data_IF_958646852720
#
_entry.id   IF_958646852720
#
_cell.length_a   1.000
_cell.length_b   1.000
_cell.length_c   1.000
_cell.angle_alpha   90.00
_cell.angle_beta   90.00
_cell.angle_gamma   90.00
#
_symmetry.space_group_name_H-M   'P 1'
#
loop_
_entity.id
_entity.type
_entity.pdbx_description
1 polymer ?
#
# COMPACT_ATOMS: atom_id res chain seq x y z
N UNK A 1 -5.25 3.62 14.90
CA UNK A 1 -5.00 4.47 15.74
C UNK A 1 -3.73 5.48 15.09
N UNK A 2 -3.05 4.60 15.00
CA UNK A 2 -0.84 5.05 15.00
C UNK A 2 -0.89 5.94 14.01
N UNK A 3 -1.62 4.67 12.62
CA UNK A 3 -1.30 5.41 11.18
C UNK A 3 -1.87 6.88 10.97
N UNK A 4 -2.98 7.00 11.78
CA UNK A 4 -3.35 8.37 11.32
C UNK A 4 -3.04 9.10 11.64
N UNK A 5 -2.10 9.51 13.04
CA UNK A 5 -1.28 10.47 14.06
C UNK A 5 -0.05 10.85 12.92
N UNK A 6 0.71 9.69 12.47
CA UNK A 6 2.13 10.11 11.39
C UNK A 6 1.47 10.80 10.28
N UNK A 7 0.44 10.15 9.52
CA UNK A 7 -0.50 10.75 8.50
C UNK A 7 -0.92 12.39 8.41
N UNK A 8 -1.19 12.85 9.30
CA UNK A 8 -1.61 14.26 9.88
C UNK A 8 -0.60 15.06 10.47
N UNK A 9 1.00 14.43 10.52
CA UNK A 9 2.41 15.45 10.83
C UNK A 9 2.88 15.36 9.58
N UNK A 10 2.57 14.70 8.49
CA UNK A 10 3.61 14.94 6.85
C UNK A 10 4.55 13.36 7.53
N UNK A 11 4.29 12.41 8.59
CA UNK A 11 5.80 11.84 8.13
C UNK A 11 5.10 10.50 7.18
N UNK A 12 5.05 10.90 5.90
CA UNK A 12 4.45 9.53 5.32
C UNK A 12 5.45 8.24 5.45
N UNK A 13 6.51 8.24 5.69
CA UNK A 13 7.87 7.48 5.67
C UNK A 13 7.67 6.66 6.54
N UNK A 14 7.78 7.35 8.18
CA UNK A 14 7.86 6.42 9.30
C UNK A 14 6.07 6.10 9.32
N UNK A 15 4.71 6.33 8.92
CA UNK A 15 4.18 5.93 8.38
C UNK A 15 3.82 4.28 8.06
N UNK A 16 4.66 4.57 6.72
CA UNK A 16 4.93 2.88 5.82
C UNK A 16 5.95 2.66 6.56
N UNK A 17 6.98 3.08 7.32
CA UNK A 17 7.90 1.93 7.95
C UNK A 17 6.93 1.11 9.43
N UNK A 18 6.12 1.97 9.73
CA UNK A 18 5.39 1.51 10.72
C UNK A 18 4.55 -0.08 10.11
N UNK A 19 3.83 0.51 9.11
CA UNK A 19 2.68 -0.37 8.21
C UNK A 19 3.59 -1.53 7.51
N UNK A 20 5.01 -1.15 7.45
CA UNK A 20 5.83 -2.64 7.27
C UNK A 20 6.23 -3.41 8.06
N UNK A 21 6.44 -2.97 8.98
CA UNK A 21 6.91 -3.85 10.20
C UNK A 21 5.89 -4.31 11.44
N UNK A 22 4.17 -3.65 10.77
CA UNK A 22 3.17 -4.42 11.31
C UNK A 22 3.26 -5.85 10.33
N UNK A 23 3.22 -5.78 8.85
CA UNK A 23 2.85 -6.79 8.16
C UNK A 23 3.99 -7.92 8.46
N UNK A 24 5.26 -7.46 9.19
CA UNK A 24 6.42 -8.19 9.42
C UNK A 24 6.05 -9.51 10.27
N UNK A 25 5.58 -8.60 11.48
CA UNK A 25 5.02 -9.13 12.84
C UNK A 25 3.85 -9.85 12.19
N UNK A 26 3.10 -9.00 11.87
CA UNK A 26 1.33 -10.12 11.69
C UNK A 26 1.92 -11.34 10.68
N UNK A 27 2.94 -11.68 9.70
CA UNK A 27 3.86 -12.50 9.24
C UNK A 27 4.02 -13.91 10.36
N UNK A 28 4.56 -13.07 11.10
CA UNK A 28 5.27 -14.52 12.23
C UNK A 28 3.86 -14.79 13.06
N UNK A 29 2.88 -13.97 13.39
CA UNK A 29 2.25 -14.82 13.61
C UNK A 29 1.05 -15.80 13.01
N UNK A 30 0.79 -15.82 11.81
CA UNK A 30 0.28 -16.93 10.96
C UNK A 30 -1.09 -16.11 10.70
N UNK A 31 -1.45 -15.32 10.92
CA UNK A 31 -3.08 -14.65 10.21
C UNK A 31 -2.67 -14.51 8.80
N UNK A 32 -3.59 -15.03 8.12
CA UNK A 32 -3.19 -15.31 7.11
C UNK A 32 -4.25 -14.13 6.17
N UNK A 33 -4.52 -13.28 6.63
CA UNK A 33 -5.03 -12.09 5.77
C UNK A 33 -5.26 -10.66 6.18
N UNK A 34 -3.70 -10.73 7.28
CA UNK A 34 -3.44 -9.64 7.72
C UNK A 34 -1.75 -8.75 7.31
N UNK A 35 -1.18 -9.54 6.74
CA UNK A 35 0.15 -9.20 6.56
C UNK A 35 0.37 -8.59 5.15
N UNK A 36 -0.42 -9.76 4.30
CA UNK A 36 -0.66 -8.74 2.88
C UNK A 36 -1.05 -7.24 2.23
N UNK A 37 -2.28 -7.11 3.35
CA UNK A 37 -2.97 -5.35 3.47
C UNK A 37 -1.90 -4.52 4.16
N UNK A 38 -1.16 -5.21 4.94
CA UNK A 38 -0.41 -4.15 5.53
C UNK A 38 0.78 -3.53 4.71
N UNK A 39 1.26 -4.79 3.56
CA UNK A 39 2.49 -4.56 2.16
C UNK A 39 1.87 -3.66 1.41
N UNK A 40 0.21 -3.75 0.99
CA UNK A 40 -0.16 -3.44 -0.22
C UNK A 40 -0.43 -1.49 0.39
N UNK A 41 -0.66 -1.30 1.51
CA UNK A 41 -1.00 -0.02 2.30
C UNK A 41 0.13 0.37 2.36
N UNK A 42 1.18 0.04 2.85
CA UNK A 42 3.10 0.81 3.07
C UNK A 42 3.30 1.07 1.48
N UNK A 43 2.67 0.50 0.34
CA UNK A 43 3.20 0.53 -0.72
C UNK A 43 2.64 2.27 -1.47
N UNK A 44 0.84 1.86 -0.67
CA UNK A 44 0.35 2.78 -1.29
C UNK A 44 0.15 4.34 -1.15
N UNK A 45 1.34 4.26 0.35
CA UNK A 45 1.70 5.28 1.24
C UNK A 45 2.90 6.15 0.53
N UNK A 46 4.52 4.80 0.08
CA UNK A 46 5.04 5.44 -1.04
C UNK A 46 4.66 6.40 -1.86
N UNK A 47 4.21 6.14 -2.56
CA UNK A 47 3.32 6.45 -3.87
C UNK A 47 2.31 7.75 -3.52
N UNK A 48 2.10 8.13 -2.38
CA UNK A 48 1.28 9.11 -2.01
C UNK A 48 2.16 10.18 -1.72
N UNK A 49 3.34 9.99 -0.64
CA UNK A 49 4.61 10.37 -0.31
C UNK A 49 5.43 10.81 -2.15
N UNK A 50 5.05 10.64 -3.28
CA UNK A 50 5.42 10.58 -4.35
C UNK A 50 7.18 10.12 -4.67
N UNK A 51 7.29 9.07 -3.80
CA UNK A 51 8.50 8.37 -3.62
C UNK A 51 7.96 7.18 -4.35
N UNK A 52 8.34 7.10 -5.50
CA UNK A 52 8.19 5.54 -6.45
C UNK A 52 9.48 4.88 -5.86
N UNK A 53 10.31 5.32 -5.48
CA UNK A 53 12.02 4.28 -5.68
C UNK A 53 11.69 3.41 -4.36
N UNK A 54 10.95 4.26 -3.29
CA UNK A 54 11.13 3.23 -2.15
C UNK A 54 9.66 2.31 -2.00
N UNK A 55 8.44 2.95 -3.69
CA UNK A 55 7.30 2.24 -3.38
C UNK A 55 7.91 0.88 -4.51
N UNK A 56 8.33 0.81 -5.23
CA UNK A 56 9.07 -0.23 -6.05
C UNK A 56 10.09 -1.09 -5.49
N UNK A 57 10.82 -0.44 -4.52
CA UNK A 57 11.82 -1.21 -3.34
C UNK A 57 10.53 -2.10 -2.75
N UNK A 58 9.79 -1.38 -1.70
CA UNK A 58 8.72 -1.91 -1.07
C UNK A 58 8.01 -3.65 -1.55
N UNK A 59 7.84 -2.89 -2.59
CA UNK A 59 6.88 -3.86 -3.42
C UNK A 59 8.43 -5.60 -4.20
N UNK A 60 9.14 -5.23 -4.54
CA UNK A 60 10.16 -6.37 -4.80
C UNK A 60 10.39 -6.87 -3.56
N UNK A 61 10.81 -6.35 -2.03
CA UNK A 61 11.30 -7.10 -0.72
C UNK A 61 9.74 -7.81 -0.87
N UNK A 62 8.68 -7.28 -0.69
CA UNK A 62 7.38 -7.68 -0.24
C UNK A 62 7.40 -9.02 -1.19
N UNK A 63 7.31 -9.05 -2.55
CA UNK A 63 7.08 -9.92 -3.64
C UNK A 63 7.73 -11.39 -3.30
N UNK A 64 9.22 -11.17 -2.54
CA UNK A 64 10.22 -11.98 -2.28
C UNK A 64 8.98 -12.98 -1.12
N UNK A 65 8.15 -12.51 -0.52
CA UNK A 65 7.38 -13.43 0.67
C UNK A 65 6.47 -14.04 -0.01
N UNK A 66 6.03 -15.81 -0.05
CA UNK A 66 5.33 -16.18 -1.20
C UNK A 66 4.04 -15.90 -0.71
N UNK A 67 3.71 -15.83 0.39
CA UNK A 67 2.23 -15.27 0.60
C UNK A 67 1.78 -13.88 0.44
N UNK A 68 2.84 -13.26 -0.03
CA UNK A 68 2.18 -12.04 -0.81
C UNK A 68 2.22 -12.14 -2.32
N UNK A 69 3.24 -13.04 -3.08
CA UNK A 69 3.61 -13.30 -4.30
C UNK A 69 1.63 -14.37 -4.64
N UNK A 70 1.52 -14.92 -4.02
CA UNK A 70 0.48 -15.56 -4.36
C UNK A 70 -1.39 -14.79 -3.82
N UNK A 71 -1.16 -13.55 -3.27
CA UNK A 71 -2.32 -12.86 -3.12
C UNK A 71 -2.47 -11.88 -3.95
N UNK A 72 -4.08 -11.50 -3.82
CA UNK A 72 -4.87 -10.47 -4.63
C UNK A 72 -4.16 -9.58 -4.28
N UNK A 73 -3.41 -9.16 -3.16
CA UNK A 73 -2.87 -7.83 -2.76
C UNK A 73 -1.64 -7.61 -3.45
N UNK A 74 -0.91 -8.58 -4.12
CA UNK A 74 0.16 -8.34 -5.22
C UNK A 74 -0.14 -7.75 -6.37
N UNK A 75 -1.12 -8.22 -7.13
CA UNK A 75 -1.69 -8.16 -8.38
C UNK A 75 -2.06 -6.66 -8.39
N UNK A 76 -2.85 -6.39 -7.20
CA UNK A 76 -3.39 -4.86 -7.08
C UNK A 76 -2.21 -4.26 -7.13
N UNK A 77 -1.37 -4.55 -6.26
CA UNK A 77 -0.15 -3.66 -6.02
C UNK A 77 0.39 -3.41 -7.41
N UNK A 78 0.93 -4.29 -8.32
CA UNK A 78 1.54 -4.26 -9.43
C UNK A 78 0.89 -3.39 -10.56
N UNK A 79 -0.16 -3.48 -10.66
CA UNK A 79 -1.65 -2.69 -11.21
C UNK A 79 -1.52 -1.11 -10.76
N UNK A 80 -1.02 -0.80 -9.41
CA UNK A 80 -1.18 -0.04 -9.06
C UNK A 80 0.17 1.08 -9.46
N UNK A 81 1.44 0.28 -9.08
CA UNK A 81 2.47 0.66 -9.72
C UNK A 81 2.62 1.18 -10.96
N UNK A 82 1.86 0.32 -12.20
CA UNK A 82 1.81 0.58 -13.47
C UNK A 82 1.41 1.17 -13.99
N UNK A 83 0.02 1.08 -12.90
CA UNK A 83 -0.78 2.82 -13.38
C UNK A 83 0.03 4.20 -12.86
N UNK A 84 0.08 4.04 -11.90
CA UNK A 84 1.33 5.35 -11.17
C UNK A 84 2.23 5.41 -12.05
N UNK A 85 3.22 4.88 -12.69
CA UNK A 85 4.00 5.06 -14.04
C UNK A 85 3.59 5.73 -15.25
N UNK A 86 2.32 4.83 -15.28
CA UNK A 86 1.84 5.58 -17.08
C UNK A 86 0.98 6.67 -16.67
N UNK A 87 0.88 6.85 -15.51
CA UNK A 87 0.15 8.40 -14.81
C UNK A 87 -1.61 8.11 -15.76
N UNK A 88 -2.14 6.92 -15.56
CA UNK A 88 -2.87 6.37 -15.76
C UNK A 88 -4.27 6.60 -14.65
N UNK A 89 -4.85 7.94 -14.87
CA UNK A 89 -5.68 8.22 -13.40
C UNK A 89 -6.75 7.21 -12.96
N UNK A 90 -7.65 6.78 -14.63
CA UNK A 90 -8.68 6.34 -14.63
C UNK A 90 -8.31 4.59 -14.06
N UNK A 91 -7.24 4.67 -14.23
CA UNK A 91 -6.75 2.97 -13.74
C UNK A 91 -6.41 2.57 -12.08
N UNK A 92 -5.98 3.79 -11.67
CA UNK A 92 -5.54 4.05 -10.37
C UNK A 92 -7.32 4.34 -9.28
N UNK A 93 -7.69 5.06 -10.23
CA UNK A 93 -9.21 5.57 -9.35
C UNK A 93 -10.30 4.31 -9.36
N UNK A 94 -10.09 3.66 -10.46
CA UNK A 94 -10.55 1.92 -10.52
C UNK A 94 -10.09 1.02 -9.05
N UNK A 95 -8.21 0.86 -9.00
CA UNK A 95 -7.93 0.07 -8.27
C UNK A 95 -8.22 0.68 -6.72
N UNK A 96 -8.17 1.70 -6.85
CA UNK A 96 -8.82 2.38 -5.03
C UNK A 96 -10.28 2.40 -5.09
N UNK A 97 -10.65 1.99 -5.78
CA UNK A 97 -12.53 1.67 -5.88
C UNK A 97 -12.59 0.11 -5.73
N UNK A 98 -11.60 -0.59 -6.08
CA UNK A 98 -11.31 -2.18 -5.83
C UNK A 98 -11.76 -2.06 -4.22
N UNK A 99 -12.71 -3.51 -4.13
CA UNK A 99 -13.16 -4.44 -2.78
C UNK A 99 -11.54 -4.40 -2.14
N UNK A 100 -10.36 -4.51 -2.53
CA UNK A 100 -9.22 -5.41 -2.29
C UNK A 100 -8.82 -3.83 -1.24
N UNK A 101 -8.74 -3.01 -2.01
CA UNK A 101 -8.24 -1.21 -0.95
C UNK A 101 -9.21 -0.91 -0.23
N UNK A 102 -10.60 -0.79 -0.68
CA UNK A 102 -11.81 -0.46 0.07
C UNK A 102 -11.92 -1.13 1.62
N UNK A 103 -11.20 -2.61 1.67
CA UNK A 103 -11.46 -3.77 3.05
C UNK A 103 -9.91 -3.09 3.61
N UNK A 104 -8.71 -1.92 3.49
CA UNK A 104 -8.44 -1.78 3.98
C UNK A 104 -8.56 -0.89 4.88
N UNK A 105 -7.35 -0.45 5.77
CA UNK A 105 -7.98 0.62 6.77
C UNK A 105 -8.57 1.66 6.10
N UNK A 106 -9.20 2.16 6.86
CA UNK A 106 -9.70 3.64 5.69
C UNK A 106 -9.19 4.78 5.85
N UNK A 107 -7.95 4.70 6.62
CA UNK A 107 -7.03 5.97 6.72
C UNK A 107 -6.03 5.61 4.93
N UNK A 108 -5.82 4.01 4.70
CA UNK A 108 -5.36 4.03 3.70
C UNK A 108 -6.24 3.74 2.35
N UNK A 109 -7.24 3.41 2.67
CA UNK A 109 -8.81 3.94 1.33
C UNK A 109 -8.37 5.48 0.93
N UNK A 110 -8.80 5.86 2.06
CA UNK A 110 -8.47 7.21 1.50
C UNK A 110 -7.47 8.25 1.69
N UNK A 111 -6.09 7.41 1.31
CA UNK A 111 -5.03 7.82 0.91
C UNK A 111 -4.63 7.55 -0.52
N UNK A 112 -4.85 6.07 -0.81
CA UNK A 112 -5.42 5.50 -2.20
C UNK A 112 -5.97 6.89 -3.23
N UNK A 113 -7.22 7.06 -2.19
CA UNK A 113 -8.29 7.87 -2.92
C UNK A 113 -7.65 9.83 -3.32
N UNK A 114 -6.66 10.09 -2.76
CA UNK A 114 -6.21 11.33 -2.46
C UNK A 114 -4.87 11.18 -3.69
N UNK A 115 -4.30 10.00 -3.82
CA UNK A 115 -3.13 9.75 -4.90
C UNK A 115 -3.51 10.15 -5.92
N UNK A 116 -4.81 9.23 -6.62
CA UNK A 116 -4.80 10.40 -8.18
C UNK A 116 -5.23 11.05 -8.04
N UNK A 117 -5.53 12.40 -6.87
CA UNK A 117 -6.03 13.58 -7.32
C UNK A 117 -4.48 14.29 -7.77
N UNK A 118 -3.28 13.89 -6.99
CA UNK A 118 -2.13 14.45 -6.93
C UNK A 118 -0.99 14.06 -8.26
N UNK A 119 -1.25 13.06 -9.26
CA UNK A 119 -1.10 12.54 -10.08
C UNK A 119 -1.15 13.51 -11.33
#
# INVERSE_FOLDING_TARGET
>A
MFVLGMVLIHRYIDAAYSLLILGLATDKCNATNSPSMAYLSAIIVYLYAHDFQQAEKCYNDCSQIEAFLKSDHNYCASKFLAAYTNGDVDEIKNIAQSKIVSHLDHVVSGLACITYIKI
#
